data_IF_327703601332
#
_entry.id   IF_327703601332
#
_cell.length_a   1.000
_cell.length_b   1.000
_cell.length_c   1.000
_cell.angle_alpha   90.00
_cell.angle_beta   90.00
_cell.angle_gamma   90.00
#
_symmetry.space_group_name_H-M   'P 1'
#
loop_
_entity.id
_entity.type
_entity.pdbx_description
1 polymer ?
#
# COMPACT_ATOMS: atom_id res chain seq x y z
N UNK A 1 -9.75 8.82 -21.53
CA UNK A 1 -8.65 9.87 -20.59
C UNK A 1 -7.41 10.12 -21.26
N UNK A 2 -6.87 11.21 -20.96
CA UNK A 2 -5.73 12.33 -21.06
C UNK A 2 -4.91 12.25 -20.23
N UNK A 3 -3.48 12.44 -20.58
CA UNK A 3 -1.92 12.66 -20.48
C UNK A 3 -1.73 14.21 -19.89
N UNK A 4 -1.87 14.85 -18.57
CA UNK A 4 -1.65 16.38 -18.60
C UNK A 4 -0.02 16.42 -19.09
N UNK A 5 0.57 17.07 -19.91
CA UNK A 5 1.85 17.60 -20.17
C UNK A 5 2.55 18.15 -19.33
N UNK A 6 2.42 18.77 -17.81
CA UNK A 6 2.42 19.52 -17.22
C UNK A 6 3.04 18.42 -16.31
N UNK A 7 2.22 17.93 -15.57
CA UNK A 7 2.75 17.08 -14.28
C UNK A 7 2.64 15.65 -14.73
N UNK A 8 2.53 15.03 -16.05
CA UNK A 8 2.77 13.87 -16.59
C UNK A 8 1.43 12.59 -15.54
N UNK A 9 0.11 13.59 -15.52
CA UNK A 9 -0.67 12.78 -14.58
C UNK A 9 -1.60 11.97 -15.69
N UNK A 10 -2.53 10.97 -14.99
CA UNK A 10 -3.36 10.38 -16.29
C UNK A 10 -4.64 10.73 -15.56
N UNK A 11 -5.37 11.64 -16.35
CA UNK A 11 -6.99 11.98 -16.00
C UNK A 11 -7.78 10.92 -16.67
N UNK A 12 -9.22 11.13 -16.18
CA UNK A 12 -10.36 10.56 -16.18
C UNK A 12 -11.03 11.87 -16.90
N UNK A 13 -12.10 11.89 -17.97
CA UNK A 13 -12.96 12.75 -18.10
C UNK A 13 -14.75 12.82 -17.48
N UNK A 14 -14.72 11.67 -16.55
CA UNK A 14 -16.15 10.91 -16.40
C UNK A 14 -16.07 10.25 -15.20
N UNK A 15 -17.15 10.43 -14.48
CA UNK A 15 -16.68 9.95 -12.81
C UNK A 15 -17.17 8.33 -13.29
N UNK A 16 -18.53 8.02 -14.17
CA UNK A 16 -18.32 6.69 -14.51
C UNK A 16 -17.14 5.55 -15.10
N UNK A 17 -15.91 6.28 -15.68
CA UNK A 17 -15.12 5.78 -16.25
C UNK A 17 -14.30 4.14 -15.76
N UNK A 18 -14.44 4.33 -14.29
CA UNK A 18 -14.21 2.98 -13.89
C UNK A 18 -15.22 1.64 -13.82
N UNK A 19 -16.50 2.43 -14.02
CA UNK A 19 -17.86 1.29 -14.18
C UNK A 19 -17.84 1.00 -15.64
N UNK A 20 -17.06 1.82 -16.09
CA UNK A 20 -16.97 1.27 -17.62
C UNK A 20 -16.06 0.27 -17.89
N UNK A 21 -14.82 0.63 -17.35
CA UNK A 21 -13.52 -0.13 -17.94
C UNK A 21 -13.11 -0.90 -16.96
N UNK A 22 -14.09 -1.67 -15.86
CA UNK A 22 -14.43 -3.07 -14.83
C UNK A 22 -15.67 -3.38 -15.26
N UNK A 23 -16.21 -2.92 -16.87
CA UNK A 23 -17.14 -3.96 -17.24
C UNK A 23 -16.80 -5.03 -18.45
N UNK A 24 -16.85 -5.69 -18.36
CA UNK A 24 -16.46 -6.93 -19.40
C UNK A 24 -17.29 -6.53 -20.51
N UNK A 25 -18.34 -6.23 -20.14
CA UNK A 25 -19.77 -6.36 -20.93
C UNK A 25 -19.59 -4.79 -22.00
N UNK A 26 -19.14 -4.22 -21.30
CA UNK A 26 -19.12 -2.20 -21.71
C UNK A 26 -18.06 -2.41 -22.30
N UNK A 27 -16.91 -2.67 -22.31
CA UNK A 27 -15.31 -2.17 -22.16
C UNK A 27 -14.66 -3.33 -23.32
N UNK A 28 -15.21 -4.45 -23.41
CA UNK A 28 -15.12 -5.42 -24.47
C UNK A 28 -13.04 -5.71 -24.04
N UNK A 29 -12.35 -5.51 -25.44
CA UNK A 29 -11.20 -5.76 -25.46
C UNK A 29 -9.85 -4.75 -24.34
N UNK A 30 -10.93 -3.59 -24.33
CA UNK A 30 -10.51 -3.02 -22.96
C UNK A 30 -10.83 -3.13 -21.55
N UNK A 31 -11.05 -3.96 -21.21
CA UNK A 31 -11.73 -4.48 -20.01
C UNK A 31 -10.11 -4.59 -19.19
N UNK A 32 -10.77 -3.87 -18.20
CA UNK A 32 -9.48 -4.46 -17.18
C UNK A 32 -10.16 -5.05 -15.98
N UNK A 33 -9.30 -6.60 -15.68
CA UNK A 33 -9.77 -7.18 -14.61
C UNK A 33 -9.78 -6.68 -13.30
N UNK A 34 -10.00 -6.04 -12.29
CA UNK A 34 -10.19 -5.32 -11.14
C UNK A 34 -9.26 -6.45 -10.37
N UNK A 35 -9.97 -7.56 -10.09
CA UNK A 35 -9.41 -8.41 -8.97
C UNK A 35 -7.70 -8.95 -9.45
N UNK A 36 -7.52 -8.64 -10.77
CA UNK A 36 -6.39 -9.34 -11.44
C UNK A 36 -5.36 -8.68 -10.96
N UNK A 37 -5.51 -6.87 -11.00
CA UNK A 37 -4.96 -5.41 -10.89
C UNK A 37 -4.82 -5.29 -9.26
N UNK A 38 -5.85 -5.45 -8.48
CA UNK A 38 -5.50 -5.45 -7.15
C UNK A 38 -4.30 -6.26 -6.61
N UNK A 39 -4.61 -8.01 -6.68
CA UNK A 39 -3.12 -8.56 -6.79
C UNK A 39 -2.03 -8.14 -7.33
N UNK A 40 -1.99 -7.94 -8.14
CA UNK A 40 -0.44 -7.15 -9.00
C UNK A 40 -0.43 -5.72 -7.94
N UNK A 41 -1.19 -5.01 -7.83
CA UNK A 41 -0.70 -3.82 -6.62
C UNK A 41 -0.60 -4.44 -5.19
N UNK A 42 -1.26 -5.51 -4.60
CA UNK A 42 -0.74 -6.26 -3.81
C UNK A 42 0.82 -6.58 -3.65
N UNK A 43 1.58 -7.50 -4.71
CA UNK A 43 2.59 -7.96 -4.60
C UNK A 43 3.46 -6.71 -4.70
N UNK A 44 3.30 -5.98 -5.73
CA UNK A 44 4.09 -4.62 -6.05
C UNK A 44 4.43 -3.49 -4.07
N UNK A 45 3.22 -3.33 -3.65
CA UNK A 45 2.79 -2.76 -2.05
C UNK A 45 4.21 -3.37 -1.52
N UNK A 46 3.62 -5.01 -0.98
CA UNK A 46 4.82 -5.82 -0.21
C UNK A 46 6.27 -5.49 -0.65
N UNK A 47 6.54 -5.44 -2.31
CA UNK A 47 7.66 -6.06 -2.12
C UNK A 47 8.37 -4.42 -2.50
N UNK A 48 7.91 -3.48 -2.63
CA UNK A 48 8.34 -2.05 -2.44
C UNK A 48 8.94 -2.00 -0.96
N UNK A 49 7.80 -2.05 -0.34
CA UNK A 49 7.88 -1.99 1.21
C UNK A 49 8.80 -3.01 1.91
N UNK A 50 8.95 -3.83 1.43
CA UNK A 50 10.14 -4.88 2.17
C UNK A 50 11.93 -4.54 1.54
N UNK A 51 11.87 -3.83 0.09
CA UNK A 51 12.84 -3.40 -0.20
C UNK A 51 13.30 -1.93 0.29
N UNK A 52 12.53 -1.25 0.47
CA UNK A 52 13.00 0.27 0.95
C UNK A 52 12.82 0.43 2.57
N UNK A 53 11.84 -0.03 3.38
CA UNK A 53 11.42 0.06 4.53
C UNK A 53 12.68 -0.17 5.60
N UNK A 54 13.44 0.66 6.33
CA UNK A 54 14.63 0.11 7.18
C UNK A 54 14.05 1.07 8.38
N UNK A 55 15.06 0.50 9.63
CA UNK A 55 15.16 1.16 10.58
C UNK A 55 15.12 2.46 10.52
N UNK A 56 14.73 4.20 11.00
CA UNK A 56 15.67 5.17 11.06
C UNK A 56 15.50 5.50 10.18
N UNK A 57 14.37 5.52 8.80
CA UNK A 57 14.29 5.71 7.28
C UNK A 57 14.39 7.27 7.19
N UNK A 58 14.51 8.10 7.86
CA UNK A 58 14.86 9.60 8.32
C UNK A 58 16.04 10.26 8.38
N UNK A 59 16.78 9.20 9.28
CA UNK A 59 18.34 9.24 9.15
C UNK A 59 18.12 10.66 10.38
N UNK A 60 17.02 9.90 11.43
CA UNK A 60 17.22 11.18 12.34
C UNK A 60 17.96 11.03 13.75
N UNK A 61 18.78 11.90 13.85
CA UNK A 61 20.00 12.37 14.65
C UNK A 61 19.68 11.61 16.11
N UNK A 62 18.39 11.67 16.79
CA UNK A 62 18.57 10.98 18.17
C UNK A 62 16.63 10.39 18.49
N UNK A 63 16.42 9.56 18.75
CA UNK A 63 15.01 9.70 19.38
C UNK A 63 14.57 9.94 20.89
N UNK A 64 15.71 10.99 21.31
CA UNK A 64 15.05 11.55 22.54
C UNK A 64 14.27 13.54 22.15
N UNK A 65 14.35 13.54 20.76
CA UNK A 65 13.97 14.91 20.25
C UNK A 65 12.27 14.62 19.45
N UNK A 66 11.62 15.36 19.56
CA UNK A 66 10.28 14.41 18.95
C UNK A 66 10.96 15.18 17.37
N UNK A 67 9.94 14.32 16.16
CA UNK A 67 9.97 14.52 14.93
C UNK A 67 10.15 15.45 14.25
N UNK A 68 9.34 16.37 15.14
CA UNK A 68 8.79 17.72 14.77
C UNK A 68 9.55 18.44 14.89
N UNK A 69 10.49 18.52 15.95
CA UNK A 69 11.86 19.28 16.59
C UNK A 69 13.39 19.16 15.86
N UNK A 70 12.89 17.97 15.05
CA UNK A 70 14.38 17.99 13.58
C UNK A 70 14.10 18.91 13.06
N UNK A 71 15.10 19.60 12.72
CA UNK A 71 15.55 20.20 11.74
C UNK A 71 15.78 19.85 9.87
N UNK A 72 14.37 20.30 9.44
CA UNK A 72 14.10 19.80 7.95
C UNK A 72 13.78 18.63 7.56
N UNK A 73 12.53 18.22 8.65
CA UNK A 73 12.10 16.68 9.11
C UNK A 73 10.90 16.38 7.54
N UNK A 74 10.23 17.60 7.09
CA UNK A 74 9.72 17.55 6.02
C UNK A 74 10.89 17.00 4.62
N UNK A 75 11.55 18.18 4.58
CA UNK A 75 12.16 17.50 3.38
C UNK A 75 13.27 16.14 3.94
N UNK A 76 13.78 15.75 4.42
CA UNK A 76 13.87 14.53 5.33
C UNK A 76 12.83 12.84 4.36
N UNK A 77 11.55 13.10 4.94
CA UNK A 77 10.07 12.41 5.17
C UNK A 77 10.72 12.34 3.80
N UNK A 78 10.47 13.62 2.69
CA UNK A 78 10.31 13.82 0.76
C UNK A 78 11.27 13.01 0.38
N UNK A 79 12.46 13.07 0.69
CA UNK A 79 13.62 12.43 0.23
C UNK A 79 13.80 10.94 0.56
N UNK A 80 13.19 10.27 1.59
CA UNK A 80 12.87 8.96 2.40
C UNK A 80 12.56 8.43 2.03
N UNK A 81 10.53 8.80 1.90
CA UNK A 81 9.63 8.09 1.73
C UNK A 81 9.25 8.89 0.79
N UNK A 82 9.71 8.49 -0.41
CA UNK A 82 9.16 8.49 -2.18
C UNK A 82 7.66 8.14 -2.09
N UNK A 83 6.65 9.21 -3.36
CA UNK A 83 5.75 9.19 -3.21
C UNK A 83 4.82 7.47 -3.66
N UNK A 84 5.85 6.68 -4.26
CA UNK A 84 5.83 5.41 -4.49
C UNK A 84 5.65 4.62 -3.04
N UNK A 85 6.53 4.90 -2.19
CA UNK A 85 6.44 4.13 -0.78
C UNK A 85 5.70 4.72 -0.33
N UNK A 86 5.14 5.77 0.06
CA UNK A 86 4.00 5.96 0.56
C UNK A 86 2.94 5.77 0.29
N UNK A 87 2.16 5.60 -1.08
CA UNK A 87 1.43 4.78 -1.75
C UNK A 87 1.23 3.31 -1.01
N UNK A 88 2.31 2.57 -0.81
CA UNK A 88 2.48 1.24 -0.58
C UNK A 88 2.34 1.34 0.62
N UNK A 89 2.69 2.18 1.62
CA UNK A 89 2.12 2.12 3.01
C UNK A 89 0.85 2.46 3.21
N UNK A 90 -0.08 2.92 2.42
CA UNK A 90 -1.31 3.96 2.65
C UNK A 90 -2.17 2.56 1.85
N UNK A 91 -1.97 2.01 1.00
CA UNK A 91 -3.05 0.89 0.28
C UNK A 91 -2.86 -0.58 0.43
N UNK A 92 -1.73 -1.05 0.73
CA UNK A 92 -1.46 -2.89 0.69
C UNK A 92 -2.38 -3.40 1.28
N UNK A 93 -3.11 -2.70 2.65
CA UNK A 93 -4.52 -2.95 3.17
C UNK A 93 -5.55 -3.02 2.43
N UNK A 94 -5.20 -2.12 1.38
CA UNK A 94 -6.71 -1.82 0.80
C UNK A 94 -6.78 -2.97 -0.55
N UNK A 95 -5.64 -2.97 -0.79
CA UNK A 95 -5.54 -3.99 -1.52
C UNK A 95 -5.82 -5.41 -1.44
N UNK A 96 -4.94 -5.96 -0.20
CA UNK A 96 -5.06 -6.74 0.70
C UNK A 96 -7.04 -7.06 1.04
N UNK A 97 -7.63 -6.81 1.07
CA UNK A 97 -8.75 -6.69 1.37
C UNK A 97 -9.85 -6.92 0.37
N UNK A 98 -9.17 -6.38 -0.97
CA UNK A 98 -9.99 -6.80 -1.88
C UNK A 98 -9.70 -7.63 -3.14
N UNK A 99 -8.78 -8.41 -2.56
CA UNK A 99 -7.98 -9.89 -3.27
C UNK A 99 -9.04 -10.63 -2.39
N UNK A 100 -9.59 -10.02 -1.41
CA UNK A 100 -10.67 -11.22 -0.67
C UNK A 100 -12.06 -11.52 -1.05
N UNK A 101 -12.55 -10.56 -1.57
CA UNK A 101 -13.98 -10.47 -1.87
C UNK A 101 -14.53 -11.41 -2.81
N UNK A 102 -13.58 -11.91 -3.87
CA UNK A 102 -14.18 -13.42 -4.29
C UNK A 102 -13.32 -14.64 -3.74
N UNK A 103 -14.38 -16.11 -2.97
CA UNK A 103 -13.42 -16.57 -2.24
C UNK A 103 -12.29 -17.39 -2.78
N UNK A 104 -11.92 -17.32 -4.25
CA UNK A 104 -10.50 -18.04 -4.70
C UNK A 104 -9.46 -17.30 -4.09
N UNK A 105 -8.69 -18.13 -3.21
CA UNK A 105 -7.78 -18.28 -2.34
C UNK A 105 -6.88 -17.22 -2.71
N UNK A 106 -6.47 -16.25 -1.56
CA UNK A 106 -5.50 -15.06 -1.64
C UNK A 106 -4.31 -16.42 -2.15
N UNK A 107 -3.78 -15.81 -3.02
CA UNK A 107 -2.33 -16.17 -3.75
C UNK A 107 -1.29 -16.56 -2.35
N UNK A 108 -1.05 -18.00 -2.19
CA UNK A 108 -0.13 -18.15 -1.64
C UNK A 108 1.36 -17.71 -1.53
N UNK A 109 1.59 -17.07 -2.69
CA UNK A 109 2.58 -15.68 -2.50
C UNK A 109 2.66 -14.75 -2.15
N UNK A 110 1.44 -14.10 -2.03
CA UNK A 110 1.06 -12.98 -1.20
C UNK A 110 1.13 -13.21 0.20
N UNK A 111 0.43 -14.26 0.57
CA UNK A 111 0.52 -14.70 1.99
C UNK A 111 2.00 -14.86 2.55
N UNK A 112 2.71 -15.76 1.63
CA UNK A 112 4.14 -15.52 2.46
C UNK A 112 5.09 -13.86 2.27
N UNK A 113 4.92 -13.01 1.36
CA UNK A 113 5.28 -11.66 1.41
C UNK A 113 4.64 -10.83 2.63
N UNK A 114 3.53 -11.55 2.69
CA UNK A 114 3.14 -10.42 4.48
C UNK A 114 3.36 -10.95 5.18
N UNK A 115 3.84 -12.30 5.53
CA UNK A 115 4.27 -12.97 6.93
C UNK A 115 5.44 -12.19 6.73
N UNK A 116 6.92 -12.47 5.77
CA UNK A 116 7.65 -11.61 5.80
C UNK A 116 7.95 -10.15 5.97
N UNK A 117 6.37 -9.55 5.57
CA UNK A 117 6.70 -8.00 5.91
C UNK A 117 6.36 -7.81 7.01
N UNK A 118 5.45 -8.86 8.01
CA UNK A 118 5.08 -8.79 9.18
C UNK A 118 6.15 -8.79 10.33
N UNK A 119 6.69 -10.04 9.61
CA UNK A 119 8.09 -10.13 11.08
C UNK A 119 9.20 -9.23 10.33
N UNK A 120 9.50 -8.98 9.53
CA UNK A 120 10.80 -8.01 9.49
C UNK A 120 10.18 -6.65 8.96
N UNK A 121 9.07 -5.98 8.44
CA UNK A 121 9.25 -4.69 8.27
C UNK A 121 8.36 -4.04 8.74
N UNK A 122 7.48 -4.80 9.97
CA UNK A 122 6.02 -4.14 10.33
C UNK A 122 6.25 -2.65 11.18
N UNK A 123 7.43 -3.31 11.73
CA UNK A 123 8.05 -1.80 13.07
C UNK A 123 8.34 -0.84 12.02
N UNK A 124 9.67 -0.84 10.87
CA UNK A 124 9.51 0.33 10.00
C UNK A 124 8.55 0.86 9.44
N UNK A 125 7.35 -0.23 8.95
CA UNK A 125 6.25 0.31 8.38
C UNK A 125 5.40 1.69 9.12
N UNK A 126 5.38 1.02 10.75
CA UNK A 126 4.86 1.93 11.63
C UNK A 126 5.72 3.34 11.72
N UNK A 127 6.68 3.57 12.04
CA UNK A 127 7.79 4.43 12.07
C UNK A 127 7.92 5.10 10.48
N UNK A 128 7.27 4.83 9.46
CA UNK A 128 7.07 5.59 8.27
C UNK A 128 5.68 5.95 8.38
N UNK A 129 4.25 5.30 9.31
CA UNK A 129 3.48 5.89 9.23
C UNK A 129 3.29 6.97 10.46
N UNK A 130 3.74 6.96 11.46
CA UNK A 130 4.24 7.96 12.41
C UNK A 130 4.89 9.31 11.60
N UNK A 131 6.00 9.23 10.89
CA UNK A 131 6.90 10.06 10.11
C UNK A 131 5.98 11.01 8.88
N UNK A 132 4.56 10.29 8.32
CA UNK A 132 3.45 10.73 7.33
C UNK A 132 2.45 11.22 8.23
N UNK A 133 2.66 11.30 9.67
CA UNK A 133 1.38 11.77 10.70
C UNK A 133 -0.23 10.76 10.01
N UNK A 134 0.12 9.47 10.01
CA UNK A 134 -0.86 8.75 9.51
C UNK A 134 -0.69 7.49 10.17
N UNK A 135 -0.55 7.39 11.50
CA UNK A 135 -0.32 6.56 12.52
C UNK A 135 -1.85 5.92 12.68
N UNK A 136 -3.23 6.73 12.88
CA UNK A 136 -4.71 6.49 13.13
C UNK A 136 -4.88 5.22 12.27
N UNK A 137 -4.65 5.64 10.69
CA UNK A 137 -4.81 5.37 9.54
C UNK A 137 -3.91 3.47 9.53
N UNK A 138 -2.44 3.57 10.29
CA UNK A 138 -2.32 1.91 10.27
C UNK A 138 -3.00 1.13 10.72
N UNK A 139 -3.55 1.32 12.36
CA UNK A 139 -4.40 0.50 13.01
C UNK A 139 -5.98 0.11 12.36
N UNK A 140 -6.07 0.41 11.10
CA UNK A 140 -7.41 -0.14 10.17
C UNK A 140 -7.08 -1.00 9.94
N UNK A 141 -5.47 -1.01 8.78
CA UNK A 141 -4.69 -1.72 7.70
C UNK A 141 -4.14 -2.60 8.74
N UNK A 142 -4.14 -2.28 10.04
CA UNK A 142 -3.00 -3.86 10.79
C UNK A 142 -4.81 -4.50 10.86
N UNK A 143 -5.78 -4.60 11.12
CA UNK A 143 -7.08 -5.20 11.83
C UNK A 143 -7.52 -6.11 10.27
N UNK A 144 -7.21 -5.34 9.18
CA UNK A 144 -7.09 -6.46 7.94
C UNK A 144 -6.23 -7.34 7.56
N UNK A 145 -5.02 -6.97 8.14
CA UNK A 145 -3.73 -8.19 7.83
C UNK A 145 -3.89 -9.29 9.36
N UNK A 146 -4.13 -8.44 10.33
CA UNK A 146 -4.81 -9.71 11.61
C UNK A 146 -5.86 -10.31 11.24
N UNK A 147 -6.85 -10.12 10.41
CA UNK A 147 -8.27 -10.88 9.77
C UNK A 147 -7.59 -11.90 8.79
N UNK A 148 -6.56 -11.75 8.04
CA UNK A 148 -6.01 -12.58 7.24
C UNK A 148 -5.47 -13.94 7.71
N UNK A 149 -4.64 -13.17 8.93
CA UNK A 149 -4.42 -14.29 9.33
C UNK A 149 -4.47 -15.00 10.47
N UNK A 150 -5.32 -14.55 10.89
CA UNK A 150 -6.66 -15.51 11.46
C UNK A 150 -7.54 -16.54 11.00
N UNK A 151 -7.80 -15.77 9.39
CA UNK A 151 -8.77 -16.90 8.73
C UNK A 151 -7.87 -17.88 8.54
N UNK A 152 -6.98 -18.05 8.50
CA UNK A 152 -5.87 -19.46 8.04
C UNK A 152 -5.56 -20.07 9.38
N UNK A 153 -5.96 -20.01 10.52
CA UNK A 153 -5.46 -20.69 11.61
C UNK A 153 -6.89 -21.53 12.09
N UNK A 154 -7.97 -20.87 11.41
CA UNK A 154 -9.55 -21.65 11.64
C UNK A 154 -9.57 -22.53 10.51
N UNK A 155 -8.75 -22.63 9.31
CA UNK A 155 -8.96 -23.61 8.36
C UNK A 155 -8.00 -24.58 8.40
N UNK A 156 -7.36 -24.79 9.29
CA UNK A 156 -6.30 -25.56 9.52
C UNK A 156 -6.66 -27.17 11.11
#
# INVERSE_FOLDING_TARGET
MYINEGDKKIYTFHASFSDYIFSAERSKENHCDQLVHQGLLEKACLGIMEQKLCFNICNLPSSFLLDKEVEGIEKRIAENVPGELEYCCFFWGYHLEKCRVDEAAVDEAVISMLETFIQKKMIFWIEAMSLLDKLPLSLDILEVAIMVSKNRLLKM
#
